data_IF_473589038546
#
_entry.id   IF_473589038546
#
_cell.length_a   1.000
_cell.length_b   1.000
_cell.length_c   1.000
_cell.angle_alpha   90.00
_cell.angle_beta   90.00
_cell.angle_gamma   90.00
#
_symmetry.space_group_name_H-M   'P 1'
#
loop_
_entity.id
_entity.type
_entity.pdbx_description
1 polymer ?
#
# COMPACT_ATOMS: atom_id res chain seq x y z
N UNK A 1 18.59 14.55 -4.16
CA UNK A 1 18.10 13.24 -4.70
C UNK A 1 17.01 13.35 -3.93
N UNK A 2 15.64 13.54 -5.08
CA UNK A 2 14.06 13.03 -4.30
C UNK A 2 13.89 11.82 -3.75
N UNK A 3 14.25 11.52 -2.88
CA UNK A 3 13.74 10.28 -1.83
C UNK A 3 12.21 9.84 -1.51
N UNK A 4 11.68 8.90 -2.07
CA UNK A 4 10.50 8.10 -1.59
C UNK A 4 10.62 7.64 -0.73
N UNK A 5 9.91 7.92 0.46
CA UNK A 5 9.60 7.35 1.70
C UNK A 5 8.07 6.18 1.69
N UNK A 6 8.39 5.11 1.43
CA UNK A 6 7.15 4.02 1.19
C UNK A 6 7.42 3.74 3.12
N UNK A 7 6.22 3.79 4.08
CA UNK A 7 5.93 3.40 5.04
C UNK A 7 4.90 2.14 4.98
N UNK A 8 4.59 0.43 5.25
CA UNK A 8 4.15 0.21 5.32
C UNK A 8 3.91 -0.71 6.68
N UNK A 9 2.75 -1.40 7.29
CA UNK A 9 2.41 -1.74 8.20
C UNK A 9 1.51 -3.05 8.24
N UNK A 10 1.18 -4.51 8.21
CA UNK A 10 -0.18 -5.06 8.16
C UNK A 10 -0.05 -4.57 10.05
N UNK A 11 -1.39 -5.17 10.01
CA UNK A 11 -1.74 -4.70 11.74
C UNK A 11 -2.54 -6.37 11.53
N UNK A 12 -1.72 -7.87 11.77
CA UNK A 12 -2.03 -8.36 12.74
C UNK A 12 -1.15 -9.45 12.42
N UNK A 13 -0.61 -9.96 13.74
CA UNK A 13 1.11 -10.59 14.16
C UNK A 13 1.67 -10.39 14.61
N UNK A 14 1.74 -10.69 15.67
CA UNK A 14 3.09 -10.16 16.54
C UNK A 14 4.48 -10.43 16.11
N UNK A 15 4.66 -11.46 14.98
CA UNK A 15 5.89 -12.11 14.78
C UNK A 15 6.43 -11.54 13.53
N UNK A 16 5.50 -10.52 13.12
CA UNK A 16 6.63 -9.66 11.76
C UNK A 16 7.47 -8.37 11.93
N UNK A 17 7.63 -7.93 12.87
CA UNK A 17 8.25 -6.38 13.92
C UNK A 17 9.82 -6.46 13.06
N UNK A 18 10.27 -7.77 12.76
CA UNK A 18 11.43 -7.78 12.43
C UNK A 18 11.70 -7.68 10.82
N UNK A 19 11.58 -8.89 10.65
CA UNK A 19 11.07 -8.97 8.82
C UNK A 19 10.48 -7.89 7.80
N UNK A 20 9.91 -7.17 8.50
CA UNK A 20 9.73 -5.77 7.92
C UNK A 20 10.68 -5.10 7.72
N UNK A 21 11.82 -4.65 8.28
CA UNK A 21 12.54 -3.51 8.14
C UNK A 21 13.73 -3.78 6.81
N UNK A 22 13.94 -4.70 6.81
CA UNK A 22 15.40 -4.82 5.58
C UNK A 22 14.42 -5.57 4.42
N UNK A 23 13.21 -5.56 4.27
CA UNK A 23 12.47 -5.38 3.44
C UNK A 23 11.83 -4.27 2.92
N UNK A 24 11.67 -3.60 3.68
CA UNK A 24 11.28 -1.74 3.38
C UNK A 24 12.11 -1.42 3.14
N UNK A 25 13.74 -1.64 3.19
CA UNK A 25 15.05 -0.76 3.01
C UNK A 25 14.84 -1.57 1.42
N UNK A 26 15.26 -2.25 1.28
CA UNK A 26 15.03 -3.09 -0.34
C UNK A 26 13.83 -2.30 -1.14
N UNK A 27 12.84 -2.33 -0.75
CA UNK A 27 11.66 -1.09 -1.60
C UNK A 27 12.24 -0.04 -1.49
N UNK A 28 12.23 0.59 -0.63
CA UNK A 28 12.80 2.11 -0.47
C UNK A 28 13.60 2.23 -1.75
N UNK A 29 14.60 1.37 -2.15
CA UNK A 29 16.21 1.81 -2.85
C UNK A 29 15.06 1.53 -3.99
N UNK A 30 14.68 0.25 -4.00
CA UNK A 30 13.71 0.39 -6.21
C UNK A 30 13.02 1.06 -6.18
N UNK A 31 12.50 2.27 -5.22
CA UNK A 31 11.25 3.26 -5.89
C UNK A 31 12.10 4.37 -5.51
N UNK A 32 13.28 5.01 -5.22
CA UNK A 32 13.45 5.69 -4.84
C UNK A 32 14.57 6.18 -6.40
N UNK A 33 14.09 5.22 -7.25
CA UNK A 33 14.71 5.47 -8.95
C UNK A 33 13.57 5.88 -9.52
N UNK A 34 12.49 5.72 -9.42
CA UNK A 34 11.18 6.05 -9.96
C UNK A 34 10.50 8.12 -9.73
N UNK A 35 10.63 8.14 -11.47
CA UNK A 35 9.93 9.72 -11.14
C UNK A 35 8.75 9.56 -10.96
N UNK A 36 7.97 10.13 -10.10
CA UNK A 36 6.50 9.68 -9.88
C UNK A 36 5.66 11.18 -10.50
N UNK A 37 4.93 11.86 -11.01
CA UNK A 37 4.11 12.59 -11.66
C UNK A 37 2.47 12.72 -10.52
N UNK A 38 2.20 14.29 -10.35
CA UNK A 38 1.04 14.55 -9.38
C UNK A 38 -0.13 14.49 -10.34
N UNK A 39 -1.48 14.09 -9.72
CA UNK A 39 -1.32 13.88 -8.52
C UNK A 39 -1.61 12.51 -7.54
N UNK A 40 -0.39 12.07 -6.87
CA UNK A 40 -0.13 10.88 -6.72
C UNK A 40 -1.32 9.77 -6.14
N UNK A 41 -2.86 10.57 -5.93
CA UNK A 41 -3.83 9.40 -5.09
C UNK A 41 -4.64 8.89 -7.03
N UNK A 42 -4.12 9.71 -7.95
CA UNK A 42 -4.96 9.03 -9.26
C UNK A 42 -4.12 7.70 -9.51
N UNK A 43 -2.66 7.83 -9.62
CA UNK A 43 -2.47 6.58 -9.49
C UNK A 43 -2.46 5.34 -8.69
N UNK A 44 -2.41 6.03 -7.78
CA UNK A 44 -3.31 4.91 -6.86
C UNK A 44 -4.50 4.71 -6.78
N UNK A 45 -5.84 5.33 -7.32
CA UNK A 45 -6.67 4.82 -7.16
C UNK A 45 -6.66 4.51 -8.90
N UNK A 46 -6.01 4.67 -9.85
CA UNK A 46 -5.86 3.94 -11.10
C UNK A 46 -5.46 2.22 -10.86
N UNK A 47 -4.30 2.02 -9.80
CA UNK A 47 -4.18 0.90 -9.43
C UNK A 47 -4.65 -0.24 -8.70
N UNK A 48 -5.65 0.72 -7.67
CA UNK A 48 -6.84 -0.26 -7.03
C UNK A 48 -7.98 -0.57 -7.87
N UNK A 49 -8.21 0.27 -9.65
CA UNK A 49 -9.31 -0.14 -10.24
C UNK A 49 -8.57 -2.02 -10.63
N UNK A 50 -7.36 -1.74 -10.92
CA UNK A 50 -6.92 -3.24 -11.81
C UNK A 50 -7.24 -4.46 -10.66
N UNK A 51 -7.65 -4.06 -9.56
CA UNK A 51 -7.54 -5.02 -8.68
C UNK A 51 -9.35 -5.34 -8.66
N UNK A 52 -9.49 -7.09 -8.88
CA UNK A 52 -11.32 -7.33 -9.21
C UNK A 52 -11.77 -7.34 -7.78
N UNK A 53 -11.22 -7.41 -6.82
CA UNK A 53 -12.14 -7.59 -5.40
C UNK A 53 -12.23 -6.25 -4.61
N UNK A 54 -10.96 -5.41 -5.15
CA UNK A 54 -10.80 -4.08 -4.38
C UNK A 54 -11.75 -2.87 -4.81
N UNK A 55 -12.64 -2.29 -4.10
CA UNK A 55 -14.00 -1.41 -3.81
C UNK A 55 -13.68 -0.38 -3.00
N UNK A 56 -14.04 1.15 -3.98
CA UNK A 56 -13.71 2.26 -3.59
C UNK A 56 -14.79 2.37 -1.87
N UNK A 57 -13.89 2.62 -1.29
CA UNK A 57 -14.76 3.15 0.58
C UNK A 57 -14.88 4.55 0.67
N UNK A 58 -13.75 5.39 0.26
CA UNK A 58 -13.95 6.73 0.27
C UNK A 58 -12.35 7.44 -0.28
N UNK A 59 -12.19 8.81 -0.31
CA UNK A 59 -11.37 9.60 0.24
C UNK A 59 -11.17 10.65 1.46
N UNK A 60 -10.29 10.94 1.73
CA UNK A 60 -10.13 12.56 2.47
C UNK A 60 -9.14 13.03 2.63
N UNK A 61 -8.33 14.21 1.86
CA UNK A 61 -7.91 14.87 1.61
C UNK A 61 -6.41 14.01 0.80
N UNK A 62 -4.96 13.64 1.53
CA UNK A 62 -4.34 12.86 0.84
C UNK A 62 -4.50 11.34 0.94
N UNK A 63 -5.56 11.15 1.76
CA UNK A 63 -5.96 10.00 2.13
C UNK A 63 -6.66 9.18 1.23
N UNK A 64 -6.80 7.69 0.54
CA UNK A 64 -7.68 6.84 -0.19
C UNK A 64 -7.95 5.42 0.79
N UNK A 65 -9.21 5.30 0.62
CA UNK A 65 -10.03 4.06 1.42
C UNK A 65 -10.29 2.77 0.70
N UNK A 66 -10.10 1.81 0.56
CA UNK A 66 -10.76 0.50 -0.25
C UNK A 66 -10.74 -0.25 0.73
N UNK A 67 -11.96 -1.37 0.12
CA UNK A 67 -12.12 -2.73 1.15
C UNK A 67 -11.37 -3.76 0.01
N UNK A 68 -10.81 -4.40 0.29
CA UNK A 68 -10.40 -5.46 -1.02
C UNK A 68 -10.98 -7.13 0.05
N UNK A 69 -11.66 -7.95 -0.85
CA UNK A 69 -12.33 -9.13 -0.25
C UNK A 69 -11.18 -10.03 -0.46
N UNK A 70 -11.34 -10.71 0.32
CA UNK A 70 -10.35 -12.42 0.19
C UNK A 70 -10.89 -13.35 -0.82
N UNK A 71 -10.18 -13.99 -1.31
CA UNK A 71 -10.46 -15.11 -2.60
C UNK A 71 -11.38 -16.02 -2.30
N UNK A 72 -11.45 -16.42 -1.37
CA UNK A 72 -12.33 -17.66 -0.49
C UNK A 72 -13.09 -17.35 0.23
N UNK A 73 -13.01 -16.52 0.99
CA UNK A 73 -13.92 -16.32 2.47
C UNK A 73 -14.58 -15.50 2.43
N UNK A 74 -14.28 -14.55 1.40
CA UNK A 74 -14.91 -13.02 1.26
C UNK A 74 -14.34 -11.96 2.22
N UNK A 75 -13.45 -12.60 2.98
CA UNK A 75 -13.32 -11.59 4.15
C UNK A 75 -13.03 -10.55 3.89
N UNK A 76 -13.65 -8.77 3.80
CA UNK A 76 -13.81 -7.32 4.17
C UNK A 76 -12.08 -7.51 4.70
N UNK A 77 -11.10 -6.92 3.71
CA UNK A 77 -9.89 -6.02 4.78
C UNK A 77 -10.09 -4.59 3.94
N UNK A 78 -9.56 -3.53 5.10
CA UNK A 78 -9.40 -1.89 4.67
C UNK A 78 -8.26 -1.88 3.89
N UNK A 79 -7.84 -1.29 2.97
CA UNK A 79 -6.25 -1.01 2.15
C UNK A 79 -6.95 0.64 2.60
N UNK A 80 -5.82 1.24 3.05
CA UNK A 80 -6.29 2.79 3.11
C UNK A 80 -3.91 3.46 2.27
N UNK A 81 -4.30 4.58 1.44
CA UNK A 81 -3.27 4.98 1.13
C UNK A 81 -2.98 6.15 1.48
N UNK A 82 -2.13 6.76 1.54
CA UNK A 82 -2.00 8.19 1.70
C UNK A 82 -0.63 8.57 1.17
N UNK A 83 -1.10 9.20 0.25
CA UNK A 83 0.58 10.27 -0.81
C UNK A 83 0.88 11.30 -0.20
N UNK A 84 2.07 11.39 0.08
CA UNK A 84 2.55 13.33 0.85
C UNK A 84 3.60 13.38 0.25
N UNK A 85 4.07 15.02 0.12
CA UNK A 85 4.82 15.83 -0.63
C UNK A 85 6.29 14.73 -0.45
N UNK A 86 6.90 14.67 -0.94
CA UNK A 86 8.43 14.78 -0.60
C UNK A 86 9.33 15.72 -0.39
N UNK A 87 10.27 15.70 0.12
CA UNK A 87 11.45 17.03 0.72
C UNK A 87 11.93 17.90 -0.45
N UNK A 88 11.53 16.95 -1.88
CA UNK A 88 12.82 17.86 -2.66
C UNK A 88 11.53 17.25 -4.24
N UNK A 89 10.57 17.66 -4.14
CA UNK A 89 9.75 17.17 -5.34
C UNK A 89 9.53 15.72 -5.47
N UNK A 90 9.39 14.75 -4.43
CA UNK A 90 9.03 13.34 -4.89
C UNK A 90 7.74 13.27 -4.18
N UNK A 91 7.07 12.00 -4.11
CA UNK A 91 5.76 11.79 -2.79
C UNK A 91 6.68 11.01 -1.85
N UNK A 92 6.39 11.08 -1.04
CA UNK A 92 6.21 9.60 0.19
C UNK A 92 4.77 8.69 -0.21
N UNK A 93 5.05 7.61 0.01
CA UNK A 93 3.90 6.89 0.23
C UNK A 93 3.19 6.01 1.07
N UNK A 94 2.45 5.80 1.90
CA UNK A 94 2.01 5.21 3.10
C UNK A 94 0.99 4.11 2.72
N UNK A 95 1.08 3.18 2.86
CA UNK A 95 0.37 2.24 2.30
C UNK A 95 0.32 0.87 3.58
N UNK A 96 -1.19 0.77 3.65
CA UNK A 96 -1.35 -0.11 4.73
C UNK A 96 -2.49 -1.04 4.14
N UNK A 97 -2.90 -2.22 5.12
CA UNK A 97 -3.58 -3.42 4.46
C UNK A 97 -4.06 -4.19 6.55
N UNK A 98 -5.32 -3.91 6.41
CA UNK A 98 -5.71 -4.31 8.24
C UNK A 98 -7.12 -5.31 7.88
N UNK A 99 -6.71 -6.37 8.60
CA UNK A 99 -8.52 -6.84 9.03
C UNK A 99 -9.45 -6.43 9.77
N UNK A 100 -10.49 -6.37 9.24
CA UNK A 100 -11.65 -6.34 9.82
C UNK A 100 -11.97 -7.27 10.85
N UNK A 101 -11.91 -8.34 11.12
CA UNK A 101 -12.55 -9.30 11.53
C UNK A 101 -11.33 -10.88 11.39
N UNK A 102 -11.23 -11.53 12.48
CA UNK A 102 -10.85 -12.33 12.80
C UNK A 102 -9.20 -12.01 13.63
N UNK A 103 -8.06 -13.06 14.31
CA UNK A 103 -7.14 -13.08 14.83
C UNK A 103 -5.69 -13.60 14.00
N UNK A 104 -6.33 -13.86 12.55
CA UNK A 104 -4.80 -14.11 11.82
C UNK A 104 -5.37 -13.95 9.91
N UNK A 105 -4.64 -13.63 9.54
CA UNK A 105 -5.08 -13.54 8.34
C UNK A 105 -3.84 -14.48 7.37
N UNK A 106 -3.08 -15.39 8.18
CA UNK A 106 -2.04 -16.11 7.60
C UNK A 106 -1.45 -15.41 6.29
N UNK A 107 -0.78 -14.00 6.45
CA UNK A 107 -0.01 -13.21 5.58
C UNK A 107 -1.06 -12.72 4.33
N UNK A 108 -2.25 -12.80 4.51
CA UNK A 108 -3.26 -12.48 2.76
C UNK A 108 -3.20 -11.04 3.17
N UNK A 109 -3.06 -9.83 4.18
CA UNK A 109 -2.74 -8.50 3.94
C UNK A 109 -1.18 -8.15 3.92
N UNK A 110 -0.51 -8.83 3.75
CA UNK A 110 0.88 -8.57 3.77
C UNK A 110 1.05 -9.32 1.86
N UNK A 111 0.97 -9.82 1.61
CA UNK A 111 0.46 -10.52 -0.03
C UNK A 111 -0.37 -9.22 -0.74
N UNK A 112 -1.22 -8.48 -0.21
CA UNK A 112 -1.99 -8.11 -0.22
C UNK A 112 -0.97 -6.08 -1.03
N UNK A 113 -0.11 -5.89 0.43
CA UNK A 113 0.59 -4.68 0.26
C UNK A 113 1.37 -5.14 -0.31
N UNK A 114 2.17 -5.72 -0.64
CA UNK A 114 3.66 -6.46 -1.65
C UNK A 114 2.80 -6.14 -3.29
N UNK A 115 1.27 -7.09 -3.76
CA UNK A 115 0.86 -6.94 -4.62
C UNK A 115 0.60 -5.35 -5.15
N UNK A 116 0.22 -4.82 -4.25
CA UNK A 116 -0.47 -3.44 -4.77
C UNK A 116 1.12 -2.63 -4.82
N UNK A 117 2.26 -2.51 -4.08
CA UNK A 117 3.72 -2.12 -4.35
C UNK A 117 3.82 -2.23 -5.81
N UNK A 118 4.05 -3.82 -6.01
CA UNK A 118 4.59 -4.26 -7.33
C UNK A 118 3.73 -3.59 -8.73
N UNK A 119 2.18 -2.95 -8.55
CA UNK A 119 1.53 -2.77 -9.29
C UNK A 119 2.03 -1.06 -9.47
N UNK A 120 2.00 -0.41 -8.41
CA UNK A 120 2.49 1.08 -8.41
C UNK A 120 3.72 0.74 -8.81
N UNK A 121 4.80 0.22 -8.68
CA UNK A 121 6.27 0.20 -9.56
C UNK A 121 5.59 0.44 -10.67
N UNK A 122 5.32 -0.76 -11.10
CA UNK A 122 5.43 -0.80 -12.60
C UNK A 122 3.76 -0.01 -13.57
N UNK A 123 3.05 1.13 -12.62
CA UNK A 123 2.53 2.25 -13.06
C UNK A 123 2.92 3.45 -13.07
N UNK A 124 4.40 3.65 -12.63
CA UNK A 124 5.31 4.27 -12.44
C UNK A 124 5.80 4.81 -14.03
#
# INVERSE_FOLDING_TARGET
GAGLFLYSRSLFGWSDLGANRARVDRWLAALASAAWPPPHSAVVAQVACTFVRTHALGAWRLQSQWVERSALLNYPDIIVAEAVPGPQGGAGLFLYSRSLFGWSDLGVNRARVDRWLAALASAA
#
